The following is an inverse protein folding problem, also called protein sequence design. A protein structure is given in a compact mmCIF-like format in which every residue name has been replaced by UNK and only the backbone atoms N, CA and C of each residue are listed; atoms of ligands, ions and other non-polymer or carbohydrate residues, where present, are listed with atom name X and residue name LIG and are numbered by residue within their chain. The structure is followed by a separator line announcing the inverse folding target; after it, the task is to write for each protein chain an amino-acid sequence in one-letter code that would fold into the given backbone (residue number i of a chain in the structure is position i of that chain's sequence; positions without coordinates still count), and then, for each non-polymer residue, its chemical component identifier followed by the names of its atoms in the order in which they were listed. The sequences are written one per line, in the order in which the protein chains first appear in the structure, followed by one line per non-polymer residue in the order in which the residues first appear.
data_IF_716994459716
#
_entry.id   IF_716994459716
#
_cell.length_a   1.000
_cell.length_b   1.000
_cell.length_c   1.000
_cell.angle_alpha   90.00
_cell.angle_beta   90.00
_cell.angle_gamma   90.00
#
_symmetry.space_group_name_H-M   'P 1'
#
loop_
_entity.id
_entity.type
_entity.pdbx_description
1 polymer ?
#
# COMPACT_ATOMS: atom_id res chain seq x y z
N UNK A 1 -10.44 -9.19 -14.84
CA UNK A 1 -10.51 -9.34 -13.87
C UNK A 1 -9.42 -10.06 -13.20
N UNK A 2 -9.09 -9.75 -12.23
CA UNK A 2 -7.63 -10.20 -11.46
C UNK A 2 -8.28 -11.46 -11.04
N UNK A 3 -8.30 -12.61 -10.96
CA UNK A 3 -8.24 -13.98 -10.45
C UNK A 3 -8.28 -14.38 -8.88
N UNK A 4 -9.70 -14.83 -8.47
CA UNK A 4 -10.05 -15.08 -6.47
C UNK A 4 -8.19 -15.38 -6.01
N UNK A 5 -7.64 -15.89 -6.52
CA UNK A 5 -6.20 -16.42 -5.57
C UNK A 5 -5.30 -15.65 -5.47
N UNK A 6 -5.10 -14.46 -6.63
CA UNK A 6 -3.87 -13.53 -6.69
C UNK A 6 -4.57 -12.58 -6.13
N UNK A 7 -5.86 -12.21 -5.92
CA UNK A 7 -6.28 -10.97 -4.97
C UNK A 7 -6.54 -11.45 -3.76
N UNK A 8 -6.49 -12.64 -2.91
CA UNK A 8 -6.42 -13.05 -1.71
C UNK A 8 -5.01 -13.00 -1.31
N UNK A 9 -3.97 -13.51 -2.02
CA UNK A 9 -2.43 -13.11 -1.43
C UNK A 9 -2.32 -11.61 -1.79
N UNK A 10 -2.96 -10.79 -2.57
CA UNK A 10 -2.57 -9.59 -2.45
C UNK A 10 -2.90 -8.74 -1.22
N UNK A 11 -4.12 -9.34 -0.67
CA UNK A 11 -5.22 -8.71 0.30
C UNK A 11 -4.18 -9.28 1.59
N UNK A 12 -4.13 -10.22 1.94
CA UNK A 12 -3.28 -10.87 3.05
C UNK A 12 -1.48 -10.77 3.12
N UNK A 13 -0.69 -10.32 1.66
CA UNK A 13 0.21 -9.31 1.89
C UNK A 13 -0.14 -7.98 2.71
N UNK A 14 -0.97 -6.87 1.67
CA UNK A 14 -1.19 -5.97 2.38
C UNK A 14 -1.46 -5.96 3.94
N UNK A 15 -2.59 -6.66 4.38
CA UNK A 15 -2.46 -7.23 5.62
C UNK A 15 -1.67 -7.24 6.67
N UNK A 16 -0.58 -8.21 6.41
CA UNK A 16 0.58 -8.56 7.18
C UNK A 16 1.75 -7.31 7.27
N UNK A 17 2.23 -6.49 5.56
CA UNK A 17 3.24 -5.82 5.42
C UNK A 17 2.84 -4.46 6.13
N UNK A 18 1.64 -4.06 6.23
CA UNK A 18 1.19 -2.84 6.52
C UNK A 18 0.44 -2.28 7.56
N UNK A 19 -0.83 -3.59 7.86
CA UNK A 19 -1.95 -3.16 9.17
C UNK A 19 -1.28 -3.98 10.48
N UNK A 20 -0.93 -5.35 10.14
CA UNK A 20 -0.36 -6.13 11.02
C UNK A 20 1.21 -5.42 12.04
N UNK A 21 1.75 -5.14 10.65
CA UNK A 21 3.25 -4.31 10.82
C UNK A 21 2.81 -2.98 11.66
N UNK A 22 3.36 -2.78 13.48
CA UNK A 22 2.88 -2.36 13.91
C UNK A 22 4.13 -0.56 13.97
N UNK A 23 4.00 0.46 14.25
CA UNK A 23 4.83 1.44 13.93
C UNK A 23 6.24 1.10 14.68
N UNK A 24 5.97 0.97 15.71
CA UNK A 24 7.09 0.55 16.75
C UNK A 24 8.05 -1.14 16.11
N UNK A 25 7.19 -1.85 15.46
CA UNK A 25 7.99 -2.97 15.00
C UNK A 25 8.87 -2.33 13.58
N UNK A 26 7.94 -1.75 12.70
CA UNK A 26 8.88 -1.11 11.78
C UNK A 26 9.80 -0.03 12.12
N UNK A 27 9.63 0.39 13.04
CA UNK A 27 10.58 1.65 12.99
C UNK A 27 12.13 0.89 13.39
N UNK A 28 11.81 -0.15 14.50
CA UNK A 28 12.94 -0.92 15.28
C UNK A 28 13.72 -1.91 14.41
N UNK A 29 12.97 -2.68 12.88
CA UNK A 29 13.57 -3.35 12.29
C UNK A 29 14.95 -2.73 11.44
N UNK A 30 15.22 -1.37 11.43
CA UNK A 30 16.37 -0.61 11.07
C UNK A 30 17.35 -0.93 11.96
N UNK A 31 17.48 -1.06 13.35
CA UNK A 31 18.39 -1.29 14.30
C UNK A 31 18.92 -2.40 15.23
N UNK A 32 17.46 -3.43 14.71
CA UNK A 32 18.16 -4.92 15.48
C UNK A 32 17.09 -5.99 14.42
N UNK A 33 17.71 -7.15 14.43
CA UNK A 33 17.17 -7.92 13.35
C UNK A 33 16.01 -8.71 13.85
N UNK A 34 16.19 -8.97 15.23
CA UNK A 34 15.05 -9.56 15.66
C UNK A 34 13.51 -9.44 15.39
N UNK A 35 13.39 -8.06 15.31
CA UNK A 35 12.22 -7.37 14.57
C UNK A 35 11.65 -7.64 13.22
N UNK A 36 12.87 -7.77 12.57
CA UNK A 36 12.86 -8.22 11.54
C UNK A 36 12.49 -9.76 11.40
N UNK A 37 12.76 -11.32 12.19
CA UNK A 37 12.00 -12.23 12.77
C UNK A 37 10.85 -11.96 13.35
N UNK A 38 10.16 -11.13 14.34
CA UNK A 38 9.11 -10.86 14.93
C UNK A 38 8.19 -10.31 13.22
N UNK A 39 8.29 -9.59 12.83
CA UNK A 39 7.96 -8.85 11.28
C UNK A 39 7.16 -10.08 10.47
N UNK A 40 8.28 -10.84 10.22
CA UNK A 40 8.76 -12.26 9.35
C UNK A 40 7.46 -13.40 9.56
N UNK A 41 7.53 -13.77 10.95
CA UNK A 41 6.39 -14.35 11.62
C UNK A 41 5.21 -14.36 11.25
N UNK A 42 4.95 -13.01 11.70
CA UNK A 42 3.72 -12.23 11.57
C UNK A 42 2.96 -12.38 10.34
N UNK A 43 4.08 -11.76 9.29
CA UNK A 43 3.74 -12.31 8.06
C UNK A 43 3.62 -13.16 7.54
N UNK A 44 4.08 -14.85 7.85
CA UNK A 44 4.11 -15.44 7.47
C UNK A 44 2.92 -16.30 8.03
N UNK A 45 2.36 -16.43 9.17
CA UNK A 45 1.07 -16.74 9.69
C UNK A 45 -0.29 -16.19 9.29
N UNK A 46 0.15 -14.87 8.58
CA UNK A 46 -1.28 -14.22 7.72
C UNK A 46 -1.57 -14.86 6.45
N UNK A 47 0.28 -15.04 5.70
CA UNK A 47 -0.22 -16.12 4.63
C UNK A 47 -0.39 -17.34 4.58
N UNK A 48 -0.82 -18.00 5.73
CA UNK A 48 -1.30 -19.13 5.49
C UNK A 48 -3.27 -19.02 6.20
N UNK A 49 -3.34 -17.92 6.48
CA UNK A 49 -4.85 -17.50 6.28
C UNK A 49 -5.35 -18.19 5.05
N UNK A 50 -4.75 -18.16 3.65
CA UNK A 50 -5.36 -18.69 2.39
C UNK A 50 -5.95 -19.93 2.83
N UNK A 51 -5.49 -20.40 3.60
CA UNK A 51 -6.08 -22.21 3.70
C UNK A 51 -7.82 -21.84 4.84
N UNK A 52 -8.17 -20.73 4.81
CA UNK A 52 -9.61 -20.27 5.05
C UNK A 52 -10.48 -20.29 3.52
N UNK A 53 -9.83 -20.21 2.67
CA UNK A 53 -10.49 -20.18 0.92
C UNK A 53 -10.39 -21.60 0.35
N UNK A 54 -8.97 -22.12 0.18
CA UNK A 54 -8.65 -22.88 -0.28
C UNK A 54 -8.38 -24.32 0.39
N UNK A 55 -9.24 -25.26 -0.19
CA UNK A 55 -8.32 -26.99 0.42
C UNK A 55 -7.31 -27.02 0.59
N UNK A 56 -6.28 -27.36 1.27
CA UNK A 56 -5.47 -27.94 1.62
C UNK A 56 -4.99 -28.79 0.51
N UNK A 57 -3.80 -28.23 -0.02
CA UNK A 57 -2.74 -28.28 -0.80
C UNK A 57 -0.85 -28.76 -0.70
N UNK A 58 -0.39 -29.87 -1.01
CA UNK A 58 1.02 -29.30 -1.02
C UNK A 58 1.44 -28.56 -1.41
N UNK A 59 0.94 -28.23 -2.44
CA UNK A 59 2.03 -27.44 -3.47
C UNK A 59 1.42 -25.80 -2.96
N UNK A 60 0.19 -25.55 -2.89
CA UNK A 60 0.08 -24.10 -1.97
C UNK A 60 0.52 -24.36 -0.57
N UNK A 61 0.89 -24.89 0.43
CA UNK A 61 1.42 -24.88 1.70
C UNK A 61 2.97 -24.87 1.42
N UNK A 62 3.87 -25.47 0.26
CA UNK A 62 5.17 -25.04 -0.04
C UNK A 62 4.74 -23.73 -0.17
N UNK A 63 4.47 -23.23 -1.43
CA UNK A 63 4.66 -22.04 -1.91
C UNK A 63 4.04 -20.35 -0.91
N UNK A 64 3.14 -20.86 -0.11
CA UNK A 64 3.01 -20.25 0.65
C UNK A 64 4.10 -20.24 1.69
N UNK A 65 4.82 -21.33 1.77
CA UNK A 65 5.81 -21.29 3.17
C UNK A 65 7.46 -20.61 1.96
N UNK A 66 7.40 -21.01 0.85
CA UNK A 66 8.35 -19.79 0.22
C UNK A 66 8.03 -18.24 -0.02
N UNK A 67 7.04 -18.05 -0.01
CA UNK A 67 6.25 -16.56 -0.29
C UNK A 67 6.81 -16.05 1.30
N UNK A 68 6.58 -16.47 2.18
CA UNK A 68 6.90 -16.36 3.96
C UNK A 68 8.29 -15.98 3.95
N UNK A 69 9.16 -17.17 3.21
CA UNK A 69 10.89 -16.92 3.46
C UNK A 69 11.20 -15.92 2.52
N UNK A 70 10.63 -15.55 1.18
CA UNK A 70 11.33 -15.08 0.41
C UNK A 70 10.75 -13.22 1.10
N UNK A 71 9.98 -13.28 1.50
CA UNK A 71 9.48 -11.61 2.31
C UNK A 71 10.54 -11.70 3.58
N UNK A 72 10.97 -12.58 4.67
CA UNK A 72 12.59 -12.67 5.23
C UNK A 72 13.51 -11.73 4.91
N UNK A 73 13.56 -12.25 3.53
CA UNK A 73 15.13 -12.37 2.52
C UNK A 73 15.22 -11.37 2.45
N UNK A 74 13.84 -10.25 1.74
CA UNK A 74 13.27 -9.08 1.24
C UNK A 74 13.91 -8.46 2.45
N UNK A 75 13.14 -8.25 3.73
CA UNK A 75 13.28 -7.44 4.88
C UNK A 75 14.48 -7.30 5.49
N UNK A 76 15.29 -8.58 5.44
CA UNK A 76 16.47 -8.11 5.95
C UNK A 76 17.49 -7.28 4.79
N UNK A 77 17.23 -7.94 3.71
CA UNK A 77 18.29 -6.91 2.71
C UNK A 77 17.66 -5.28 2.86
N UNK A 78 16.61 -5.22 3.09
CA UNK A 78 16.03 -4.27 2.78
C UNK A 78 16.75 -3.29 4.52
N UNK A 79 16.66 -4.12 5.82
CA UNK A 79 16.91 -3.23 6.87
C UNK A 79 18.20 -2.89 6.91
N UNK A 80 19.01 -4.23 6.31
CA UNK A 80 20.93 -3.54 6.13
C UNK A 80 21.07 -2.59 4.84
N UNK A 81 20.08 -2.24 4.15
CA UNK A 81 20.41 -0.94 2.86
C UNK A 81 19.64 0.09 3.41
N UNK A 82 18.71 0.53 4.50
CA UNK A 82 18.24 1.11 5.31
C UNK A 82 18.92 2.29 6.13
N UNK A 83 20.41 2.03 6.56
CA UNK A 83 21.74 2.92 7.47
C UNK A 83 22.24 3.39 6.09
N UNK A 84 22.40 3.22 4.99
CA UNK A 84 22.95 3.67 4.27
C UNK A 84 22.29 5.09 3.75
N UNK A 85 23.28 6.25 3.73
CA UNK A 85 23.32 7.33 3.41
C UNK A 85 22.68 7.71 2.10
N UNK A 86 23.68 6.98 1.08
CA UNK A 86 23.25 7.59 -0.32
C UNK A 86 22.02 6.71 -0.94
N UNK A 87 21.15 5.45 -0.07
CA UNK A 87 19.81 5.20 -0.73
C UNK A 87 18.90 6.10 -0.12
N UNK A 88 17.47 6.75 -0.76
CA UNK A 88 16.84 7.45 -0.80
C UNK A 88 15.22 6.32 -0.04
N UNK A 89 15.06 6.58 0.47
CA UNK A 89 14.12 5.92 1.72
C UNK A 89 12.95 5.71 0.49
N UNK A 90 12.30 6.15 -0.46
CA UNK A 90 11.49 6.20 -1.39
C UNK A 90 11.62 5.09 -2.41
N UNK A 91 12.89 5.26 -2.72
CA UNK A 91 13.45 4.36 -3.95
C UNK A 91 13.72 2.49 -3.19
N UNK A 92 13.84 2.78 -1.60
CA UNK A 92 13.93 1.29 -0.64
C UNK A 92 12.90 1.31 -0.63
N UNK A 93 11.45 1.81 -0.19
CA UNK A 93 9.90 1.50 -0.64
C UNK A 93 9.58 1.06 -1.77
N UNK A 94 9.78 1.70 -2.68
CA UNK A 94 9.45 1.23 -4.12
C UNK A 94 9.93 -0.12 -4.63
N UNK A 95 11.09 -0.32 -4.36
CA UNK A 95 12.01 -1.78 -5.32
C UNK A 95 11.45 -2.14 -4.35
N UNK A 96 11.27 -2.69 -2.61
CA UNK A 96 10.90 -3.44 -1.85
C UNK A 96 9.58 -3.98 -2.20
N UNK A 97 8.49 -3.35 -2.41
CA UNK A 97 7.07 -3.48 -2.87
C UNK A 97 6.96 -4.23 -4.12
N UNK A 98 7.60 -3.43 -5.17
CA UNK A 98 7.92 -4.12 -6.61
C UNK A 98 8.45 -5.74 -6.33
N UNK A 99 9.52 -6.09 -5.62
CA UNK A 99 9.81 -7.36 -5.77
C UNK A 99 8.77 -8.28 -5.05
N UNK A 100 8.32 -7.93 -3.78
CA UNK A 100 6.70 -8.76 -3.23
C UNK A 100 6.03 -9.03 -3.95
N UNK A 101 5.41 -8.13 -4.42
CA UNK A 101 4.38 -8.04 -5.94
C UNK A 101 5.37 -8.86 -7.18
N UNK A 102 5.90 -8.53 -7.30
CA UNK A 102 6.82 -9.52 -8.61
C UNK A 102 6.67 -11.03 -8.06
N UNK A 103 7.10 -11.50 -6.99
CA UNK A 103 7.29 -12.40 -6.09
C UNK A 103 5.49 -13.07 -6.30
N UNK A 104 4.75 -12.80 -5.67
CA UNK A 104 3.59 -12.96 -5.73
C UNK A 104 2.72 -13.80 -7.13
N UNK A 105 3.18 -12.61 -7.88
CA UNK A 105 2.89 -12.90 -9.12
C UNK A 105 3.10 -14.15 -9.79
N UNK A 106 4.90 -14.08 -10.01
CA UNK A 106 5.13 -15.46 -9.86
C UNK A 106 4.77 -16.82 -9.40
N UNK A 107 4.51 -16.76 -8.24
CA UNK A 107 4.04 -18.30 -7.10
C UNK A 107 2.32 -18.11 -7.62
N UNK A 108 1.89 -17.01 -8.16
CA UNK A 108 0.12 -17.32 -8.48
C UNK A 108 0.51 -17.89 -10.21
N UNK A 109 0.98 -17.47 -11.14
CA UNK A 109 1.10 -17.91 -12.56
C UNK A 109 1.81 -19.52 -12.49
N UNK A 110 2.92 -19.87 -11.18
CA UNK A 110 3.60 -21.26 -11.11
C UNK A 110 2.24 -21.87 -10.44
N UNK A 111 1.38 -21.80 -9.51
CA UNK A 111 0.52 -22.55 -9.02
C UNK A 111 -0.74 -22.63 -10.06
N UNK A 112 -1.04 -21.88 -10.69
CA UNK A 112 -2.41 -21.90 -11.71
C UNK A 112 -1.76 -22.99 -12.51
N UNK A 113 -0.53 -23.07 -13.24
CA UNK A 113 -0.18 -24.29 -14.18
C UNK A 113 -0.11 -25.55 -13.42
N UNK A 114 -0.28 -25.41 -12.26
CA UNK A 114 -0.34 -26.97 -11.71
C UNK A 114 -1.77 -27.41 -12.26
N UNK A 115 -2.97 -27.00 -11.94
CA UNK A 115 -4.43 -27.01 -11.79
C UNK A 115 -4.86 -28.01 -10.30
N UNK A 116 -3.67 -27.82 -9.36
CA UNK A 116 -4.59 -28.73 -8.22
C UNK A 116 -5.09 -28.27 -7.24
N UNK A 117 -4.79 -26.56 -7.36
CA UNK A 117 -5.71 -25.89 -6.28
C UNK A 117 -7.75 -25.82 -6.54
N UNK A 118 -8.01 -25.94 -5.53
CA UNK A 118 -9.42 -26.32 -5.61
C UNK A 118 -10.08 -25.27 -4.43
N UNK A 119 -10.68 -23.81 -4.70
CA UNK A 119 -11.35 -23.62 -3.88
C UNK A 119 -12.37 -24.05 -2.83
N UNK A 120 -12.74 -24.27 -1.11
CA UNK A 120 -13.58 -24.13 -0.40
C UNK A 120 -15.12 -23.89 -1.20
N UNK A 121 -15.94 -24.68 -1.27
CA UNK A 121 -17.27 -24.68 -2.21
C UNK A 121 -18.20 -23.83 -1.17
N UNK A 122 -18.02 -23.92 0.01
CA UNK A 122 -18.88 -22.66 0.86
C UNK A 122 -18.27 -21.42 0.82
N UNK A 123 -17.56 -20.99 0.02
CA UNK A 123 -16.87 -19.72 -0.99
C UNK A 123 -16.75 -19.73 -2.27
N UNK A 124 -18.03 -18.50 -2.72
CA UNK A 124 -18.95 -18.29 -4.04
C UNK A 124 -17.22 -16.93 -4.01
N UNK A 125 -16.02 -17.40 -4.54
CA UNK A 125 -15.00 -16.34 -4.95
C UNK A 125 -15.33 -15.77 -5.55
N UNK A 126 -15.78 -16.39 -7.22
CA UNK A 126 -16.09 -15.65 -8.64
C UNK A 126 -17.04 -14.31 -8.36
N UNK A 127 -18.05 -14.70 -7.58
CA UNK A 127 -18.95 -13.64 -6.87
C UNK A 127 -18.58 -12.85 -5.84
N UNK A 128 -17.54 -13.21 -5.67
CA UNK A 128 -16.74 -12.36 -4.25
C UNK A 128 -15.99 -11.26 -4.84
N UNK A 129 -15.45 -11.47 -6.04
CA UNK A 129 -14.09 -10.63 -6.82
C UNK A 129 -14.60 -9.28 -6.76
N UNK A 130 -15.70 -8.80 -7.05
CA UNK A 130 -16.03 -7.46 -6.42
C UNK A 130 -15.78 -6.96 -5.38
N UNK A 131 -16.08 -7.48 -4.06
CA UNK A 131 -16.04 -7.22 -2.85
C UNK A 131 -14.21 -7.16 -2.25
N UNK A 132 -13.57 -7.98 -2.94
CA UNK A 132 -12.15 -8.24 -2.77
C UNK A 132 -11.65 -7.22 -3.52
N UNK A 133 -11.93 -6.50 -4.63
CA UNK A 133 -10.94 -5.65 -5.23
C UNK A 133 -11.35 -4.67 -4.54
N UNK A 134 -12.49 -4.17 -4.29
CA UNK A 134 -13.07 -2.81 -3.01
C UNK A 134 -12.43 -2.74 -2.26
N UNK A 135 -12.17 -4.14 -1.06
CA UNK A 135 -11.92 -3.95 -0.25
C UNK A 135 -9.83 -3.55 -0.32
N UNK A 136 -9.44 -4.07 -1.09
CA UNK A 136 -8.15 -3.90 -1.61
C UNK A 136 -7.56 -2.47 -1.76
N UNK A 137 -8.78 -2.28 -2.61
CA UNK A 137 -8.60 -0.67 -3.19
C UNK A 137 -8.59 0.36 -2.07
N UNK A 138 -9.72 0.05 -1.26
CA UNK A 138 -9.87 0.89 0.07
C UNK A 138 -8.33 0.82 1.16
N UNK A 139 -7.92 -0.62 1.37
CA UNK A 139 -6.70 -0.54 2.09
C UNK A 139 -5.48 0.05 1.81
N UNK A 140 -5.42 -0.18 0.26
CA UNK A 140 -4.38 0.57 -0.70
C UNK A 140 -4.29 2.44 -0.01
N UNK A 141 -5.06 2.45 -0.38
CA UNK A 141 -5.21 4.45 -0.39
C UNK A 141 -5.23 4.91 0.98
N UNK A 142 -5.22 4.06 1.90
CA UNK A 142 -5.06 4.39 4.06
C UNK A 142 -3.12 3.81 4.41
N UNK A 143 -3.18 3.09 4.17
CA UNK A 143 -2.11 2.88 5.14
C UNK A 143 -0.88 2.95 4.28
N UNK A 144 -0.55 1.91 3.13
CA UNK A 144 0.37 1.92 2.36
C UNK A 144 0.58 3.75 1.56
N UNK A 145 -0.50 3.94 1.12
CA UNK A 145 -0.48 5.16 0.60
C UNK A 145 0.23 6.46 1.22
N UNK A 146 -0.09 6.55 2.44
CA UNK A 146 0.48 7.38 3.50
C UNK A 146 1.80 6.80 3.67
N UNK A 147 2.50 5.45 3.49
CA UNK A 147 3.35 5.35 3.87
C UNK A 147 4.61 6.20 2.90
N UNK A 148 4.14 5.61 1.65
CA UNK A 148 4.50 6.18 0.35
C UNK A 148 4.77 7.64 -0.07
N UNK A 149 3.61 8.18 0.39
CA UNK A 149 3.86 9.39 0.31
C UNK A 149 5.05 10.34 1.10
N UNK A 150 4.67 9.63 2.64
CA UNK A 150 5.90 9.80 3.57
C UNK A 150 7.00 9.69 2.82
N UNK A 151 7.64 8.84 2.53
CA UNK A 151 8.89 8.27 1.71
C UNK A 151 9.34 9.60 1.11
N UNK A 152 8.16 9.83 0.18
CA UNK A 152 8.96 10.91 -0.79
C UNK A 152 9.40 12.25 -0.71
N UNK A 153 8.56 12.54 0.51
CA UNK A 153 8.45 13.84 1.35
C UNK A 153 9.66 13.84 2.40
N UNK A 154 10.22 12.45 2.79
CA UNK A 154 11.86 12.26 4.08
C UNK A 154 12.64 12.47 2.83
N UNK A 155 12.33 12.24 1.29
CA UNK A 155 13.52 12.48 0.46
C UNK A 155 13.80 14.02 0.03
N UNK A 156 12.74 14.62 -0.17
CA UNK A 156 12.99 16.10 -0.12
C UNK A 156 13.43 16.94 1.37
N UNK A 157 14.47 17.24 1.68
CA UNK A 157 15.22 18.18 2.75
C UNK A 157 14.15 18.87 3.85
N UNK A 158 12.78 18.84 3.24
CA UNK A 158 11.89 19.17 4.46
C UNK A 158 12.07 18.70 5.75
N UNK A 159 12.72 19.50 6.44
CA UNK A 159 12.94 18.88 7.86
C UNK A 159 11.41 19.64 8.78
N UNK A 160 10.92 18.57 8.82
CA UNK A 160 9.35 19.02 9.84
C UNK A 160 9.58 19.01 11.08
N UNK A 161 10.75 18.96 11.81
CA UNK A 161 10.95 19.23 13.05
C UNK A 161 11.41 20.62 13.39
N UNK A 162 11.61 21.72 12.47
CA UNK A 162 11.29 22.99 12.69
C UNK A 162 10.37 24.16 11.90
N UNK A 163 8.92 24.40 13.00
CA UNK A 163 8.50 25.37 13.09
C UNK A 163 6.94 25.17 13.86
N UNK A 164 6.82 25.41 14.94
CA UNK A 164 5.96 25.05 15.75
C UNK A 164 5.13 26.67 15.38
N UNK A 165 3.80 26.35 15.20
CA UNK A 165 2.89 27.29 15.29
C UNK A 165 2.00 27.58 14.36
N UNK A 166 2.02 27.01 13.45
CA UNK A 166 0.73 26.92 12.20
C UNK A 166 0.81 25.55 11.32
N UNK A 167 0.78 24.59 12.24
CA UNK A 167 0.88 23.51 11.21
C UNK A 167 -0.39 22.47 11.96
N UNK A 168 -1.28 21.77 10.96
CA UNK A 168 -1.92 20.78 11.47
C UNK A 168 -1.07 19.99 11.99
N UNK A 169 -1.49 19.46 13.62
CA UNK A 169 -0.58 18.26 13.85
C UNK A 169 -0.82 17.29 12.82
N UNK A 170 0.05 16.09 12.81
CA UNK A 170 1.13 15.01 11.96
C UNK A 170 -0.20 14.17 11.84
N UNK A 171 -1.28 14.01 12.76
CA UNK A 171 -2.59 13.32 12.68
C UNK A 171 -3.67 13.81 11.53
N UNK A 172 -3.57 15.57 11.93
CA UNK A 172 -4.81 15.37 10.66
C UNK A 172 -4.22 15.73 9.49
N UNK A 173 -2.63 15.95 9.01
CA UNK A 173 -2.26 15.70 7.66
C UNK A 173 -2.88 14.35 6.95
N UNK A 174 -2.54 13.27 8.13
CA UNK A 174 -2.82 12.03 7.46
C UNK A 174 -3.97 11.84 7.17
N UNK A 175 -5.27 12.24 8.06
CA UNK A 175 -6.88 11.99 8.26
C UNK A 175 -7.30 13.00 6.68
N UNK A 176 -6.69 14.21 6.48
CA UNK A 176 -6.94 14.89 5.41
C UNK A 176 -6.86 14.25 4.33
N UNK A 177 -5.32 13.98 4.04
CA UNK A 177 -4.86 12.95 2.93
C UNK A 177 -5.46 11.47 2.42
N UNK A 178 -6.23 10.94 3.67
CA UNK A 178 -6.82 10.03 3.30
C UNK A 178 -8.46 10.11 2.93
N UNK A 179 -8.75 11.19 3.77
CA UNK A 179 -10.11 12.10 2.77
C UNK A 179 -10.11 12.18 1.63
N UNK A 180 -9.34 13.16 0.95
CA UNK A 180 -8.96 13.26 -0.42
C UNK A 180 -9.03 12.46 -1.14
N UNK A 181 -8.44 11.24 -1.16
CA UNK A 181 -7.98 9.49 -1.75
C UNK A 181 -9.25 9.24 -1.42
N UNK A 182 -10.35 9.03 -0.76
CA UNK A 182 -11.56 8.56 -0.81
C UNK A 182 -12.42 9.00 -1.37
N UNK A 183 -12.39 10.66 -1.18
CA UNK A 183 -13.27 11.33 -2.16
C UNK A 183 -13.17 11.09 -3.97
N UNK A 184 -11.47 11.18 -4.15
CA UNK A 184 -10.82 11.22 -5.76
C UNK A 184 -11.26 9.92 -6.42
N UNK A 185 -11.03 8.43 -5.34
CA UNK A 185 -11.97 7.09 -6.13
C UNK A 185 -13.26 7.10 -6.06
N UNK A 186 -14.10 7.83 -5.10
CA UNK A 186 -15.30 7.97 -5.13
C UNK A 186 -16.03 8.39 -6.57
N UNK A 187 -15.05 9.52 -6.78
CA UNK A 187 -15.67 10.80 -7.75
C UNK A 187 -15.07 9.94 -9.63
N UNK A 188 -13.86 8.95 -9.00
CA UNK A 188 -13.79 8.73 -10.58
C UNK A 188 -14.83 7.20 -10.85
N UNK A 189 -15.37 7.05 -9.39
CA UNK A 189 -16.39 5.64 -9.63
C UNK A 189 -17.91 6.12 -9.94
N UNK A 190 -17.78 7.23 -10.13
CA UNK A 190 -18.94 8.23 -10.44
C UNK A 190 -18.76 8.62 -11.74
N UNK A 191 -17.57 8.67 -12.46
CA UNK A 191 -17.22 9.45 -13.70
C UNK A 191 -17.23 11.21 -13.48
N UNK A 192 -17.20 11.78 -12.25
CA UNK A 192 -16.89 13.14 -12.32
C UNK A 192 -15.70 13.83 -12.01
N UNK A 193 -14.85 13.36 -12.94
CA UNK A 193 -13.53 13.90 -13.37
C UNK A 193 -13.24 14.90 -12.87
N UNK A 194 -14.19 15.67 -13.10
CA UNK A 194 -14.16 17.73 -13.65
C UNK A 194 -13.92 18.38 -11.89
N UNK A 195 -14.77 17.82 -11.50
CA UNK A 195 -15.26 18.04 -9.98
C UNK A 195 -14.05 17.60 -8.45
N UNK A 196 -13.10 16.68 -9.78
CA UNK A 196 -11.69 16.37 -8.47
C UNK A 196 -10.88 17.71 -8.38
N UNK A 197 -10.75 18.45 -10.49
CA UNK A 197 -9.90 19.34 -10.55
C UNK A 197 -10.38 20.50 -9.74
N UNK A 198 -11.67 21.14 -9.31
CA UNK A 198 -12.32 21.98 -8.60
C UNK A 198 -12.12 21.79 -7.13
N UNK A 199 -11.79 20.34 -7.03
CA UNK A 199 -11.26 20.11 -5.10
C UNK A 199 -10.36 20.83 -4.93
N UNK A 200 -9.15 20.34 -5.73
CA UNK A 200 -7.80 20.41 -5.82
C UNK A 200 -7.10 22.67 -5.62
N UNK A 201 -8.50 22.69 -7.08
CA UNK A 201 -8.02 24.31 -7.39
C UNK A 201 -8.89 25.26 -6.19
N UNK A 202 -9.69 24.67 -5.22
CA UNK A 202 -10.61 25.45 -4.25
C UNK A 202 -9.59 25.54 -2.93
N UNK A 203 -8.93 23.98 -2.76
CA UNK A 203 -7.61 23.87 -1.95
C UNK A 203 -6.32 24.79 -2.07
N UNK A 204 -5.73 24.81 -3.25
CA UNK A 204 -5.08 25.67 -3.57
C UNK A 204 -4.99 26.98 -3.22
N UNK A 205 -6.52 27.62 -3.67
CA UNK A 205 -6.67 29.23 -3.22
C UNK A 205 -6.87 29.10 -2.10
N UNK A 206 -7.51 28.26 -1.09
CA UNK A 206 -7.57 28.81 0.23
C UNK A 206 -6.23 28.26 0.80
N UNK A 207 -4.96 27.73 0.73
CA UNK A 207 -3.24 28.04 0.52
C UNK A 207 -2.40 28.89 -0.69
N UNK A 208 -3.07 29.74 -1.03
CA UNK A 208 -2.49 30.35 -1.59
C UNK A 208 -1.25 31.38 -1.50
N UNK A 209 -1.52 31.92 -0.31
CA UNK A 209 -0.58 33.43 0.62
C UNK A 209 0.84 32.14 0.80
N UNK A 210 0.65 31.14 1.53
CA UNK A 210 1.49 30.10 2.19
C UNK A 210 2.42 29.45 1.37
N UNK A 211 1.88 29.07 -0.24
CA UNK A 211 2.68 28.59 -1.15
C UNK A 211 3.37 29.47 -1.89
N UNK A 212 2.87 30.85 -1.54
CA UNK A 212 3.79 31.68 -2.71
C UNK A 212 5.05 32.40 -2.02
N UNK A 213 4.47 32.61 -0.10
CA UNK A 213 5.40 33.27 0.62
C UNK A 213 6.54 32.03 1.05
N UNK A 214 6.15 30.39 1.26
CA UNK A 214 6.90 29.66 2.09
C UNK A 214 7.27 28.42 0.68
N UNK A 215 8.27 28.65 0.53
CA UNK A 215 9.32 27.17 -0.95
C UNK A 215 9.46 26.03 -0.26
N UNK A 216 8.85 26.03 0.70
CA UNK A 216 9.40 24.41 1.39
C UNK A 216 8.05 24.24 1.55
N UNK A 217 7.19 24.51 1.72
CA UNK A 217 5.60 24.02 2.07
C UNK A 217 4.82 23.65 1.07
N UNK A 218 5.47 24.99 -0.03
CA UNK A 218 5.02 24.69 -1.63
C UNK A 218 5.65 23.13 -2.38
N UNK A 219 6.63 22.67 -2.04
CA UNK A 219 7.16 21.88 -2.87
C UNK A 219 6.26 20.57 -1.63
N UNK A 220 6.67 20.60 -0.25
CA UNK A 220 5.73 19.44 0.03
C UNK A 220 4.29 19.61 -0.48
N UNK A 221 3.65 20.67 0.37
CA UNK A 221 2.12 20.28 -0.63
C UNK A 221 2.06 19.99 -2.02
N UNK A 222 2.84 20.17 -2.74
CA UNK A 222 2.79 20.07 -4.28
C UNK A 222 3.02 18.24 -4.76
N UNK A 223 3.91 17.92 -3.83
CA UNK A 223 4.49 16.26 -3.86
C UNK A 223 3.53 15.61 -3.39
N UNK A 224 3.20 16.38 -1.97
CA UNK A 224 1.62 15.06 -1.30
C UNK A 224 0.88 15.43 -1.66
N UNK A 225 0.16 16.23 -2.73
CA UNK A 225 -1.14 16.11 -3.58
C UNK A 225 -1.16 15.39 -4.65
N UNK A 226 0.13 15.93 -5.55
CA UNK A 226 0.17 14.94 -6.94
C UNK A 226 -0.16 13.72 -6.56
N UNK A 227 0.85 12.91 -5.64
CA UNK A 227 1.28 12.06 -5.14
C UNK A 227 -0.42 10.96 -5.12
N UNK A 228 -0.90 11.80 -3.96
CA UNK A 228 -2.27 11.30 -3.57
C UNK A 228 -2.76 10.76 -4.80
N UNK A 229 -3.17 12.04 -5.74
CA UNK A 229 -3.71 11.75 -6.74
C UNK A 229 -3.35 10.72 -7.59
N UNK A 230 -1.80 10.70 -7.91
CA UNK A 230 -2.06 9.71 -9.08
C UNK A 230 -1.73 8.12 -7.96
N UNK A 231 -2.18 7.88 -7.14
CA UNK A 231 -2.12 6.55 -6.22
C UNK A 231 -3.56 6.52 -6.21
N UNK A 232 -4.73 7.51 -6.00
CA UNK A 232 -5.84 7.30 -5.89
C UNK A 232 -6.29 6.74 -7.92
N UNK A 233 -5.60 7.50 -8.33
CA UNK A 233 -5.88 6.97 -10.47
C UNK A 233 -5.38 5.74 -10.07
N UNK A 234 -4.13 5.34 -10.32
CA UNK A 234 -3.49 4.05 -10.55
C UNK A 234 -4.62 2.72 -9.78
N UNK A 235 -4.74 2.73 -8.25
CA UNK A 235 -5.59 1.96 -7.18
C UNK A 235 -7.04 2.14 -7.92
N UNK A 236 -7.85 2.99 -8.86
CA UNK A 236 -8.97 3.26 -9.28
C UNK A 236 -8.56 1.81 -10.67
N UNK A 237 -7.81 2.43 -11.56
CA UNK A 237 -7.81 1.68 -12.44
C UNK A 237 -7.61 -0.02 -12.75
N UNK A 238 -6.45 -0.05 -11.59
CA UNK A 238 -6.09 -1.47 -11.41
C UNK A 238 -7.54 -2.61 -11.05
N UNK A 239 -8.22 -1.69 -9.60
CA UNK A 239 -8.86 -2.68 -8.84
C UNK A 239 -10.51 -2.12 -9.32
N UNK A 240 -10.42 -1.02 -9.49
CA UNK A 240 -12.33 -0.59 -9.27
C UNK A 240 -12.68 -0.61 -10.85
N UNK A 241 -12.27 -0.53 -11.85
CA UNK A 241 -12.64 0.29 -13.08
C UNK A 241 -13.22 -0.38 -13.57
N UNK A 242 -13.75 -2.21 -13.49
CA UNK A 242 -14.08 -2.81 -13.90
C UNK A 242 -15.39 -3.36 -13.07
N UNK A 243 -15.64 -2.54 -12.22
CA UNK A 243 -16.24 -2.72 -11.68
C UNK A 243 -17.79 -1.74 -11.80
N UNK A 244 -18.96 -2.38 -12.27
CA UNK A 244 -20.12 -1.34 -12.48
C UNK A 244 -20.78 -1.04 -11.30
N UNK A 245 -20.88 -0.12 -10.87
CA UNK A 245 -21.56 0.69 -9.65
C UNK A 245 -22.84 1.53 -10.22
N UNK A 246 -22.90 1.18 -11.41
CA UNK A 246 -24.19 1.38 -12.47
C UNK A 246 -24.15 1.16 -13.55
#
# INVERSE_FOLDING_TARGET
MLDSLILIFFLLHILADFYFQTQNLADNKKENFIYVIYHSIIYFLTMFLIFIFYKFNLSLFLATGIIGLSHFIIDLGKSSLSNKKFIKESSLFMVDQLIHISILIGFYIFIKNTDLITPIERWNLNSSIVYLNSIIALLLIFKPANILIKSFISDSSYNSEEEIGDRPPLRLGKIIGNLERILIVLLLCVNQYVVIGYIFTAKSIARWKKLTEDKDFAEYYLVGTLLSVIISIIVYFIFLQNIKIF
#
